data_IF_772252603469
#
_entry.id   IF_772252603469
#
_cell.length_a   1.000
_cell.length_b   1.000
_cell.length_c   1.000
_cell.angle_alpha   90.00
_cell.angle_beta   90.00
_cell.angle_gamma   90.00
#
_symmetry.space_group_name_H-M   'P 1'
#
loop_
_entity.id
_entity.type
_entity.pdbx_description
1 polymer ?
#
# COMPACT_ATOMS: atom_id res chain seq x y z
N UNK A 1 -1.85 -27.87 -4.78
CA UNK A 1 -1.42 -27.36 -3.48
C UNK A 1 -0.59 -26.07 -3.47
N UNK A 2 -1.31 -24.97 -2.82
CA UNK A 2 -0.46 -23.66 -3.02
C UNK A 2 0.10 -23.49 -1.66
N UNK A 3 1.81 -22.97 -1.60
CA UNK A 3 2.31 -22.43 -0.26
C UNK A 3 2.51 -21.63 -0.31
N UNK A 4 1.84 -19.98 0.83
CA UNK A 4 2.17 -19.08 0.85
C UNK A 4 2.49 -18.25 2.11
N UNK A 5 4.18 -17.73 2.35
CA UNK A 5 4.28 -17.05 3.26
C UNK A 5 3.53 -15.75 3.73
N UNK A 6 3.28 -15.09 4.65
CA UNK A 6 2.36 -13.89 5.22
C UNK A 6 3.98 -13.49 5.27
N UNK A 7 3.69 -11.69 5.30
CA UNK A 7 4.53 -11.41 6.07
C UNK A 7 4.83 -11.04 7.27
N UNK A 8 3.45 -11.46 7.97
CA UNK A 8 3.35 -11.74 9.63
C UNK A 8 3.74 -13.20 10.15
N UNK A 9 5.06 -13.05 9.10
CA UNK A 9 5.72 -14.95 9.15
C UNK A 9 4.94 -15.96 9.21
N UNK A 10 3.31 -15.95 8.72
CA UNK A 10 2.66 -17.03 9.01
C UNK A 10 2.52 -17.81 7.63
N UNK A 11 2.88 -19.25 7.66
CA UNK A 11 3.13 -20.34 6.31
C UNK A 11 1.50 -20.49 6.40
N UNK A 12 0.97 -20.13 5.36
CA UNK A 12 -0.46 -20.80 4.76
C UNK A 12 -0.77 -22.01 3.89
N UNK A 13 -0.94 -23.17 3.75
CA UNK A 13 -0.97 -24.25 2.82
C UNK A 13 -2.57 -24.44 2.31
N UNK A 14 -2.68 -24.16 1.26
CA UNK A 14 -3.88 -24.29 0.51
C UNK A 14 -3.74 -25.91 -0.61
N UNK A 15 -4.61 -26.87 -0.03
CA UNK A 15 -4.27 -28.28 -0.48
C UNK A 15 -6.24 -28.69 -0.68
N UNK A 16 -6.12 -29.35 -1.56
CA UNK A 16 -8.04 -30.03 -2.33
C UNK A 16 -7.79 -30.99 -1.13
N UNK A 17 -8.90 -31.25 -1.23
CA UNK A 17 -9.28 -32.97 -0.04
C UNK A 17 -8.92 -33.55 -1.04
N UNK A 18 -8.94 -35.39 -1.14
CA UNK A 18 -8.59 -35.29 0.67
C UNK A 18 -6.89 -35.57 0.69
N UNK A 19 -6.32 -34.98 0.32
CA UNK A 19 -4.64 -34.88 0.65
C UNK A 19 -4.29 -35.22 2.13
N UNK A 20 -3.57 -36.08 2.25
CA UNK A 20 -3.07 -36.77 4.01
C UNK A 20 -1.86 -35.47 4.23
N UNK A 21 -2.07 -35.49 5.56
CA UNK A 21 -0.95 -34.10 6.02
C UNK A 21 0.47 -34.34 5.95
N UNK A 22 1.00 -35.94 5.75
CA UNK A 22 2.21 -36.22 5.55
C UNK A 22 2.39 -35.31 4.12
N UNK A 23 1.78 -35.90 2.62
CA UNK A 23 1.83 -34.95 1.71
C UNK A 23 2.19 -33.52 1.22
N UNK A 24 1.20 -33.02 2.65
CA UNK A 24 1.66 -31.37 2.72
C UNK A 24 2.36 -31.30 3.35
N UNK A 25 3.14 -32.22 4.76
CA UNK A 25 4.81 -31.76 5.02
C UNK A 25 5.87 -31.87 4.35
N UNK A 26 5.94 -33.05 3.32
CA UNK A 26 6.67 -33.30 2.21
C UNK A 26 6.63 -32.26 1.26
N UNK A 27 5.25 -31.45 1.03
CA UNK A 27 5.60 -30.35 -0.07
C UNK A 27 6.10 -28.99 0.63
N UNK A 28 5.72 -29.00 1.72
CA UNK A 28 6.19 -27.84 2.47
C UNK A 28 8.18 -28.21 2.58
N UNK A 29 8.09 -29.17 3.15
CA UNK A 29 9.72 -29.49 3.39
C UNK A 29 10.17 -29.19 1.85
N UNK A 30 9.96 -29.73 1.14
CA UNK A 30 10.31 -29.49 -0.36
C UNK A 30 10.79 -27.90 -0.50
N UNK A 31 9.61 -26.80 0.05
CA UNK A 31 10.01 -25.54 -0.18
C UNK A 31 10.73 -25.15 0.84
N UNK A 32 11.43 -25.86 2.06
CA UNK A 32 11.70 -25.39 3.36
C UNK A 32 12.75 -24.48 2.92
N UNK A 33 13.79 -23.80 1.96
CA UNK A 33 14.95 -22.69 1.46
C UNK A 33 14.02 -21.98 1.13
N UNK A 34 13.03 -22.15 0.32
CA UNK A 34 12.50 -20.46 0.01
C UNK A 34 11.31 -20.06 1.04
N UNK A 35 10.79 -20.97 1.75
CA UNK A 35 9.60 -20.57 2.92
C UNK A 35 10.81 -20.18 4.18
N UNK A 36 12.09 -20.52 4.50
CA UNK A 36 12.75 -20.12 5.34
C UNK A 36 13.53 -18.58 4.79
N UNK A 37 14.13 -18.57 3.53
CA UNK A 37 14.45 -17.25 3.23
C UNK A 37 13.16 -16.17 3.05
N UNK A 38 12.22 -16.65 2.90
CA UNK A 38 11.07 -15.38 2.80
C UNK A 38 10.43 -15.27 4.34
N UNK A 39 10.71 -15.91 5.38
CA UNK A 39 10.36 -16.14 6.71
C UNK A 39 11.82 -14.84 7.13
N UNK A 40 13.03 -15.15 6.69
CA UNK A 40 13.87 -14.14 7.19
C UNK A 40 13.78 -13.14 6.83
N UNK A 41 13.70 -12.14 5.54
CA UNK A 41 13.47 -11.43 4.88
C UNK A 41 12.15 -10.75 5.73
N UNK A 42 10.36 -11.28 6.09
CA UNK A 42 9.88 -10.71 7.13
C UNK A 42 9.86 -10.35 8.06
N UNK A 43 10.78 -11.54 8.91
CA UNK A 43 11.04 -10.97 10.14
C UNK A 43 12.18 -10.17 10.13
N UNK A 44 12.87 -10.31 9.30
CA UNK A 44 13.90 -9.08 9.74
C UNK A 44 13.23 -7.47 8.96
N UNK A 45 12.17 -7.21 8.35
CA UNK A 45 11.77 -6.09 7.87
C UNK A 45 10.56 -6.14 8.93
N UNK A 46 9.81 -6.94 10.35
CA UNK A 46 9.30 -6.82 10.91
C UNK A 46 10.32 -5.71 12.19
N UNK A 47 11.80 -6.15 12.63
CA UNK A 47 12.48 -6.41 13.47
C UNK A 47 12.14 -4.71 14.59
N UNK A 48 12.06 -3.77 13.71
CA UNK A 48 11.96 -2.25 13.88
C UNK A 48 11.10 -1.71 13.70
N UNK A 49 9.67 -2.27 13.51
CA UNK A 49 8.22 -1.70 13.05
C UNK A 49 7.73 -1.95 14.67
N UNK A 50 7.49 -0.86 14.97
CA UNK A 50 6.53 -1.02 16.63
C UNK A 50 5.26 -0.36 16.39
N UNK A 51 4.20 -0.76 16.67
CA UNK A 51 2.90 -0.49 16.43
C UNK A 51 2.25 0.67 16.51
N UNK A 52 1.39 1.60 16.22
CA UNK A 52 1.51 2.81 16.58
C UNK A 52 0.76 3.20 17.77
N UNK A 53 1.04 3.96 18.42
CA UNK A 53 -0.21 4.53 19.62
C UNK A 53 -0.61 5.62 19.12
N UNK A 54 -0.59 6.54 18.37
CA UNK A 54 -1.04 7.41 17.97
C UNK A 54 -1.15 8.51 19.17
N UNK A 55 0.13 8.57 19.37
CA UNK A 55 0.36 9.99 20.21
C UNK A 55 1.14 10.88 19.62
N UNK A 56 1.32 12.19 20.63
CA UNK A 56 1.76 13.01 20.44
C UNK A 56 3.42 12.80 19.84
N UNK A 57 4.35 13.13 19.16
CA UNK A 57 5.56 13.19 18.94
C UNK A 57 5.84 11.56 17.93
N UNK A 58 4.82 10.75 17.67
CA UNK A 58 4.87 9.98 16.54
C UNK A 58 4.95 10.46 15.21
N UNK A 59 5.74 9.64 14.84
CA UNK A 59 6.41 10.03 12.82
C UNK A 59 5.61 9.42 12.13
N UNK A 60 4.47 9.98 10.81
CA UNK A 60 3.65 9.66 10.08
C UNK A 60 4.08 10.29 8.89
N UNK A 61 4.09 9.33 8.06
CA UNK A 61 4.42 9.68 6.35
C UNK A 61 3.13 10.44 5.57
N UNK A 62 3.32 11.47 4.53
CA UNK A 62 2.51 11.88 3.80
C UNK A 62 3.20 12.61 2.54
N UNK A 63 2.93 11.94 1.25
CA UNK A 63 3.66 11.53 0.37
C UNK A 63 5.28 12.34 0.29
N UNK A 64 5.64 10.85 0.75
CA UNK A 64 7.10 10.75 1.56
C UNK A 64 7.99 11.02 2.17
N UNK A 65 7.22 12.34 2.53
CA UNK A 65 7.94 13.51 4.20
C UNK A 65 7.32 13.20 5.34
N UNK A 66 8.28 12.65 6.50
CA UNK A 66 7.79 12.15 7.80
C UNK A 66 7.16 13.58 8.45
N UNK A 67 5.86 13.45 9.03
CA UNK A 67 5.72 14.72 9.75
C UNK A 67 5.19 14.22 11.14
N UNK A 68 5.41 14.99 12.13
CA UNK A 68 5.27 14.44 13.87
C UNK A 68 3.66 14.85 13.79
N UNK A 69 3.11 14.17 14.53
CA UNK A 69 1.91 13.97 15.31
C UNK A 69 1.59 14.72 16.48
N UNK A 70 0.58 16.02 16.21
CA UNK A 70 0.68 16.98 17.47
C UNK A 70 -1.01 16.61 17.94
N UNK A 71 -1.42 15.78 19.11
CA UNK A 71 -2.74 15.54 19.56
C UNK A 71 -3.21 16.96 20.40
N UNK A 72 -4.14 17.72 20.58
CA UNK A 72 -4.24 19.01 21.21
C UNK A 72 -5.91 18.49 21.24
N UNK A 73 -6.17 19.37 22.54
CA UNK A 73 -7.76 18.79 23.08
C UNK A 73 -8.13 20.21 23.48
N UNK A 74 -8.70 21.33 22.41
CA UNK A 74 -9.04 22.39 22.45
C UNK A 74 -10.46 23.24 23.25
N UNK A 75 -10.91 23.62 24.21
CA UNK A 75 -12.09 23.74 25.03
C UNK A 75 -13.14 24.06 23.76
N UNK A 76 -13.42 24.54 22.73
CA UNK A 76 -14.64 24.72 22.02
C UNK A 76 -13.90 24.41 20.85
N UNK A 77 -13.35 23.23 20.17
CA UNK A 77 -13.24 23.58 18.64
C UNK A 77 -14.15 22.18 17.97
N UNK A 78 -14.47 22.30 16.89
CA UNK A 78 -14.64 20.98 15.65
C UNK A 78 -13.15 19.97 16.11
N UNK A 79 -13.65 18.74 16.14
CA UNK A 79 -12.36 17.34 15.97
C UNK A 79 -11.64 17.29 14.65
N UNK A 80 -11.16 17.68 14.38
CA UNK A 80 -10.20 17.91 12.79
C UNK A 80 -8.40 17.42 12.62
N UNK A 81 -8.53 17.17 11.58
CA UNK A 81 -6.97 17.09 11.24
C UNK A 81 -6.57 17.79 10.07
N UNK A 82 -4.89 18.72 10.72
CA UNK A 82 -4.35 19.61 9.86
C UNK A 82 -3.35 19.48 9.77
N UNK A 83 -2.31 19.18 8.34
CA UNK A 83 -1.06 19.57 8.19
C UNK A 83 -0.53 21.13 8.44
N UNK A 84 -0.29 21.72 9.51
CA UNK A 84 0.55 22.69 9.95
C UNK A 84 2.04 22.70 10.21
N UNK A 85 2.93 23.59 10.07
CA UNK A 85 4.56 23.69 9.94
C UNK A 85 5.42 22.48 9.98
N UNK A 86 5.03 22.00 9.10
CA UNK A 86 5.52 20.37 9.57
C UNK A 86 5.29 19.47 10.43
N UNK A 87 3.81 19.88 11.09
CA UNK A 87 3.21 18.71 11.91
C UNK A 87 2.01 18.02 11.37
N UNK A 88 1.62 17.05 11.45
CA UNK A 88 -0.12 16.44 11.97
C UNK A 88 -0.33 16.98 12.87
N UNK A 89 -1.38 17.92 13.20
CA UNK A 89 -2.03 18.38 14.27
C UNK A 89 -3.24 18.12 14.10
N UNK A 90 -4.24 17.07 15.14
CA UNK A 90 -5.54 16.54 15.47
C UNK A 90 -5.93 16.83 16.52
N UNK A 91 -6.84 17.98 16.03
CA UNK A 91 -8.10 18.26 17.43
C UNK A 91 -8.62 17.41 18.11
N UNK A 92 -8.99 16.84 19.12
CA UNK A 92 -9.63 16.13 19.78
C UNK A 92 -10.67 16.22 20.69
N UNK A 93 -11.86 15.85 20.96
CA UNK A 93 -12.63 16.51 22.66
C UNK A 93 -12.04 15.80 23.73
N UNK A 94 -11.31 14.71 23.41
CA UNK A 94 -10.75 14.22 24.32
C UNK A 94 -9.43 13.32 23.82
N UNK A 95 -8.39 13.26 24.70
CA UNK A 95 -7.21 12.47 23.98
C UNK A 95 -7.50 11.03 23.96
N UNK A 96 -7.94 10.56 23.19
CA UNK A 96 -8.37 8.88 22.99
C UNK A 96 -7.52 8.38 21.81
N UNK A 97 -6.41 7.45 21.87
CA UNK A 97 -5.69 7.01 20.84
C UNK A 97 -6.50 6.58 19.58
N UNK A 98 -7.57 5.93 20.23
CA UNK A 98 -8.44 5.24 19.03
C UNK A 98 -9.48 6.52 18.02
N UNK A 99 -10.13 6.81 18.76
CA UNK A 99 -10.47 8.35 18.28
C UNK A 99 -9.36 9.32 17.21
N UNK A 100 -8.23 9.47 17.62
CA UNK A 100 -7.30 10.19 17.04
C UNK A 100 -6.62 9.22 15.44
N UNK A 101 -6.69 7.89 15.61
CA UNK A 101 -6.35 6.93 14.64
C UNK A 101 -7.34 6.86 13.40
N UNK A 102 -8.74 7.49 14.28
CA UNK A 102 -10.17 7.20 13.32
C UNK A 102 -10.17 8.73 12.23
N UNK A 103 -9.57 9.89 13.25
CA UNK A 103 -9.51 11.20 12.57
C UNK A 103 -8.58 10.82 11.37
N UNK A 104 -7.32 10.54 11.87
CA UNK A 104 -6.25 10.24 10.59
C UNK A 104 -6.66 9.39 9.36
N UNK A 105 -6.76 8.29 9.86
CA UNK A 105 -7.66 7.18 9.05
C UNK A 105 -8.05 8.09 8.01
N UNK A 106 -9.48 8.52 8.15
CA UNK A 106 -10.30 9.82 7.03
C UNK A 106 -9.68 10.98 6.27
N UNK A 107 -8.83 11.42 7.15
CA UNK A 107 -7.73 12.42 6.78
C UNK A 107 -6.70 11.76 5.59
N UNK A 108 -6.24 11.04 5.94
CA UNK A 108 -5.34 9.67 4.91
C UNK A 108 -6.47 9.58 3.76
N UNK A 109 -7.74 9.20 4.02
CA UNK A 109 -8.62 8.18 3.38
C UNK A 109 -8.85 9.66 1.99
N UNK A 110 -9.15 11.09 3.09
CA UNK A 110 -9.92 12.07 2.10
C UNK A 110 -8.70 12.95 1.52
N UNK A 111 -7.21 12.74 1.52
CA UNK A 111 -6.18 13.14 1.09
C UNK A 111 -5.46 12.44 0.00
N UNK A 112 -5.63 10.55 -0.07
CA UNK A 112 -5.42 10.45 -1.08
C UNK A 112 -6.53 9.95 -2.04
N UNK A 113 -7.92 10.78 -1.90
CA UNK A 113 -8.68 10.51 -3.22
C UNK A 113 -8.43 11.96 -3.71
N UNK A 114 -8.13 13.16 -3.09
CA UNK A 114 -7.85 14.10 -3.95
C UNK A 114 -6.39 14.35 -4.71
N UNK A 115 -5.13 13.62 -4.50
CA UNK A 115 -4.00 13.31 -4.72
C UNK A 115 -3.85 12.21 -6.11
N UNK A 116 -4.91 10.94 -5.43
CA UNK A 116 -4.98 10.23 -6.75
C UNK A 116 -5.79 10.85 -8.24
N UNK A 117 -7.22 11.22 -7.65
CA UNK A 117 -7.64 12.23 -9.08
C UNK A 117 -6.62 12.87 -9.75
N UNK A 118 -5.85 13.76 -9.20
CA UNK A 118 -4.73 15.36 -9.60
C UNK A 118 -3.85 14.63 -10.05
N UNK A 119 -3.47 13.08 -9.59
CA UNK A 119 -2.09 12.73 -10.60
C UNK A 119 -3.08 11.12 -11.62
N UNK A 120 -3.91 11.09 -11.44
CA UNK A 120 -4.83 10.20 -12.77
C UNK A 120 -5.09 11.28 -14.31
N UNK A 121 -5.47 12.50 -13.91
CA UNK A 121 -5.57 13.56 -14.47
C UNK A 121 -4.39 13.83 -15.12
N UNK A 122 -3.26 14.17 -14.24
CA UNK A 122 -1.95 14.22 -15.13
C UNK A 122 -1.13 13.48 -15.88
N UNK A 123 -1.47 12.23 -15.54
CA UNK A 123 -1.21 10.85 -16.27
C UNK A 123 -1.74 10.60 -17.41
N UNK A 124 -2.66 10.95 -17.49
CA UNK A 124 -3.70 10.04 -18.94
C UNK A 124 -3.31 10.96 -20.03
N UNK A 125 -2.46 11.89 -19.68
CA UNK A 125 -1.77 13.06 -21.07
C UNK A 125 -0.69 12.01 -21.42
N UNK A 126 -0.32 10.95 -20.85
CA UNK A 126 0.84 10.29 -21.46
C UNK A 126 0.59 8.63 -21.65
N UNK A 127 -0.94 8.46 -21.16
CA UNK A 127 -1.38 7.15 -21.95
C UNK A 127 -2.48 7.02 -22.93
N UNK A 128 -2.39 6.98 -24.06
CA UNK A 128 -3.10 7.16 -24.96
C UNK A 128 -4.01 6.13 -25.17
N UNK A 129 -3.75 5.00 -24.55
CA UNK A 129 -4.38 3.70 -24.88
C UNK A 129 -5.47 3.33 -24.03
N UNK A 130 -5.66 4.08 -22.97
CA UNK A 130 -6.59 4.51 -22.05
C UNK A 130 -7.66 5.17 -23.10
N UNK A 131 -8.64 4.10 -23.26
CA UNK A 131 -9.93 5.20 -23.97
C UNK A 131 -10.48 6.02 -22.75
N UNK A 132 -10.29 7.25 -22.38
CA UNK A 132 -10.95 8.40 -21.30
C UNK A 132 -10.26 8.23 -20.05
N UNK A 133 -11.18 8.49 -19.12
CA UNK A 133 -10.22 8.69 -17.91
C UNK A 133 -11.23 7.55 -16.87
N UNK A 134 -10.79 6.78 -16.63
CA UNK A 134 -11.01 5.33 -15.92
C UNK A 134 -11.75 5.78 -14.56
N UNK A 135 -12.71 4.52 -14.15
CA UNK A 135 -13.44 5.26 -12.92
C UNK A 135 -12.55 4.68 -11.79
N UNK A 136 -12.73 5.53 -11.22
CA UNK A 136 -11.21 5.67 -9.47
C UNK A 136 -12.02 5.46 -8.48
N UNK A 137 -11.51 4.17 -7.79
CA UNK A 137 -12.10 3.88 -6.63
C UNK A 137 -10.72 4.06 -5.57
N UNK A 138 -11.52 4.49 -3.91
CA UNK A 138 -10.43 4.23 -2.92
C UNK A 138 -10.95 3.58 -1.98
N UNK A 139 -9.88 2.49 -1.74
CA UNK A 139 -10.51 1.00 -0.98
C UNK A 139 -9.20 0.36 -0.31
N UNK A 140 -9.18 0.13 1.40
CA UNK A 140 -7.94 -0.17 1.91
C UNK A 140 -7.61 -1.91 1.50
N UNK A 141 -6.78 -2.34 0.96
CA UNK A 141 -6.29 -3.39 0.84
C UNK A 141 -5.20 -4.25 1.33
N UNK A 142 -5.02 -5.21 1.72
CA UNK A 142 -4.11 -5.94 2.26
C UNK A 142 -2.91 -5.92 1.97
N UNK A 143 -3.21 -6.63 0.79
CA UNK A 143 -2.18 -7.25 -0.14
C UNK A 143 -1.98 -6.67 -1.34
N UNK A 144 -2.33 -4.69 -1.63
CA UNK A 144 -2.03 -4.77 -2.78
C UNK A 144 -2.41 -2.77 -2.92
N UNK A 145 -1.18 -2.39 -3.68
CA UNK A 145 -1.24 -0.54 -3.78
C UNK A 145 -2.41 -0.25 -4.77
N UNK A 146 -2.39 -0.91 -5.55
CA UNK A 146 -4.04 -1.05 -6.90
C UNK A 146 -4.38 -2.21 -7.40
N UNK A 147 -5.20 -2.13 -7.96
CA UNK A 147 -5.77 -2.76 -8.86
C UNK A 147 -6.59 -2.74 -10.16
N UNK A 148 -6.90 -3.11 -11.27
CA UNK A 148 -7.74 -2.80 -12.61
C UNK A 148 -8.72 -3.89 -12.29
N UNK A 149 -9.83 -3.48 -12.63
CA UNK A 149 -10.84 -4.29 -13.00
C UNK A 149 -10.82 -4.73 -14.62
N UNK A 150 -11.43 -5.96 -14.72
CA UNK A 150 -11.67 -6.03 -16.36
C UNK A 150 -12.31 -5.08 -17.15
N UNK A 151 -13.45 -4.26 -16.54
CA UNK A 151 -14.13 -2.98 -16.85
C UNK A 151 -13.28 -1.81 -17.36
N UNK A 152 -12.13 -1.99 -16.59
CA UNK A 152 -11.13 -0.65 -16.48
C UNK A 152 -11.48 0.05 -15.04
N UNK A 153 -11.76 -0.18 -14.51
CA UNK A 153 -11.70 0.56 -13.18
C UNK A 153 -10.41 0.21 -12.11
N UNK A 154 -9.86 1.55 -11.66
CA UNK A 154 -8.86 1.89 -10.95
C UNK A 154 -9.11 1.54 -9.58
N UNK A 155 -8.54 0.50 -8.98
CA UNK A 155 -8.62 0.88 -7.24
C UNK A 155 -7.32 0.95 -6.40
N UNK A 156 -7.48 1.75 -6.01
CA UNK A 156 -6.43 2.40 -5.19
C UNK A 156 -6.63 2.34 -3.58
N UNK A 157 -5.17 1.41 -2.91
CA UNK A 157 -5.30 1.65 -1.31
C UNK A 157 -4.73 3.28 -1.02
N UNK A 158 -5.87 3.67 -0.25
CA UNK A 158 -5.48 5.14 0.41
C UNK A 158 -4.27 5.19 0.95
N UNK A 159 -3.51 4.07 1.58
CA UNK A 159 -1.88 4.31 2.35
C UNK A 159 -0.93 4.57 1.48
N UNK A 160 -1.41 4.59 0.20
CA UNK A 160 -0.20 4.55 -0.91
C UNK A 160 0.06 6.28 -1.09
N UNK A 161 -0.42 7.01 -0.10
CA UNK A 161 -0.80 8.66 -0.37
C UNK A 161 0.45 8.99 0.97
N UNK A 162 1.02 7.93 1.72
CA UNK A 162 2.00 7.84 2.36
C UNK A 162 3.35 8.08 1.49
N UNK A 163 3.31 7.16 0.29
CA UNK A 163 4.39 6.82 -0.20
C UNK A 163 5.14 8.08 -1.04
N UNK A 164 6.13 8.79 -1.90
CA UNK A 164 6.47 9.59 -2.41
C UNK A 164 5.73 9.81 -3.75
N UNK A 165 5.24 11.04 -4.35
CA UNK A 165 4.57 11.06 -5.05
C UNK A 165 4.81 10.27 -6.62
N UNK A 166 6.39 9.91 -6.39
CA UNK A 166 6.89 8.85 -7.82
C UNK A 166 6.05 7.61 -7.38
N UNK A 167 6.06 7.16 -6.24
CA UNK A 167 5.71 5.50 -6.17
C UNK A 167 4.15 6.04 -6.46
N UNK A 168 3.58 7.06 -6.02
CA UNK A 168 1.93 6.84 -6.22
C UNK A 168 1.70 6.71 -7.53
N UNK A 169 2.84 7.69 -8.58
CA UNK A 169 2.58 7.45 -10.12
C UNK A 169 3.10 6.64 -10.86
N UNK A 170 3.92 5.67 -10.21
CA UNK A 170 4.56 4.55 -10.89
C UNK A 170 3.17 3.86 -10.48
N UNK A 171 2.38 3.54 -9.79
CA UNK A 171 1.12 2.39 -9.64
C UNK A 171 -0.01 2.81 -10.12
N UNK A 172 -0.32 4.24 -10.15
CA UNK A 172 -1.43 4.71 -10.93
C UNK A 172 -0.66 4.24 -12.47
N UNK A 173 0.36 4.49 -12.81
CA UNK A 173 0.55 4.01 -14.69
C UNK A 173 0.36 2.51 -14.53
N UNK A 174 0.76 1.61 -13.63
CA UNK A 174 0.94 0.45 -13.48
C UNK A 174 -0.65 -0.29 -14.09
N UNK A 175 -1.54 0.64 -13.16
CA UNK A 175 -3.28 0.37 -12.99
C UNK A 175 -3.48 0.47 -14.60
N UNK A 176 -2.66 1.71 -15.04
CA UNK A 176 -3.34 2.29 -16.58
C UNK A 176 -2.82 1.22 -17.88
N UNK A 177 -1.74 0.54 -17.97
CA UNK A 177 -1.05 -1.00 -18.23
C UNK A 177 -2.06 -1.41 -18.63
N UNK A 178 -2.61 -1.76 -16.94
CA UNK A 178 -3.50 -2.90 -17.45
C UNK A 178 -4.63 -2.72 -17.67
N UNK A 179 -5.34 -1.82 -18.32
CA UNK A 179 -6.30 -1.51 -19.25
C UNK A 179 -5.80 -1.85 -20.63
N UNK A 180 -4.92 -1.81 -21.05
CA UNK A 180 -4.44 -2.14 -22.29
C UNK A 180 -3.60 -3.36 -22.27
N UNK A 181 -3.64 -4.13 -20.94
CA UNK A 181 -2.59 -5.32 -21.23
C UNK A 181 -2.63 -6.07 -19.61
N UNK A 182 -4.02 -7.03 -19.65
CA UNK A 182 -4.53 -7.50 -18.22
C UNK A 182 -3.12 -8.40 -17.64
N UNK A 183 -2.37 -9.07 -18.36
CA UNK A 183 -0.90 -9.76 -17.59
C UNK A 183 -0.13 -8.68 -17.55
N UNK A 184 1.10 -9.39 -16.90
CA UNK A 184 2.53 -8.71 -17.20
C UNK A 184 3.22 -9.67 -18.22
N UNK A 185 2.62 -9.43 -19.24
CA UNK A 185 3.11 -9.92 -20.60
C UNK A 185 4.42 -8.80 -20.86
N UNK A 186 5.01 -9.16 -22.26
CA UNK A 186 6.12 -8.96 -23.10
C UNK A 186 5.42 -7.09 -23.11
N UNK A 187 4.16 -7.08 -23.79
CA UNK A 187 3.74 -5.95 -24.27
C UNK A 187 3.20 -4.94 -23.14
N UNK A 188 3.07 -5.25 -22.08
CA UNK A 188 3.11 -5.07 -20.39
C UNK A 188 4.46 -3.99 -20.00
N UNK A 189 5.19 -4.66 -20.11
CA UNK A 189 6.59 -4.06 -19.97
C UNK A 189 6.90 -3.13 -20.97
N UNK A 190 6.65 -3.33 -21.99
CA UNK A 190 6.86 -1.75 -22.94
C UNK A 190 6.10 -1.00 -22.91
N UNK A 191 4.76 -1.05 -22.75
CA UNK A 191 4.14 0.10 -22.23
C UNK A 191 4.67 1.09 -21.00
N UNK A 192 4.90 0.34 -19.84
CA UNK A 192 5.64 0.60 -18.88
C UNK A 192 6.65 1.33 -18.72
N UNK A 193 7.53 0.61 -19.35
CA UNK A 193 9.11 1.33 -20.26
C UNK A 193 8.65 2.74 -20.79
N UNK A 194 7.84 2.47 -21.64
CA UNK A 194 7.38 4.26 -22.34
C UNK A 194 6.71 5.06 -21.45
N UNK A 195 6.03 4.90 -20.58
CA UNK A 195 5.20 6.00 -19.80
C UNK A 195 6.44 6.46 -18.52
N UNK A 196 7.39 5.18 -18.13
CA UNK A 196 7.71 5.45 -16.83
C UNK A 196 9.34 5.06 -16.95
N UNK A 197 10.73 5.17 -17.74
CA UNK A 197 11.76 4.53 -17.71
C UNK A 197 12.40 4.65 -16.02
N UNK A 198 13.01 3.41 -16.17
CA UNK A 198 13.76 2.71 -14.73
C UNK A 198 12.39 2.70 -13.71
N UNK A 199 10.91 2.76 -14.03
CA UNK A 199 10.17 2.04 -12.81
C UNK A 199 10.38 1.34 -12.09
N UNK A 200 11.16 0.41 -12.50
CA UNK A 200 12.17 -0.95 -11.18
C UNK A 200 12.81 0.01 -10.03
N UNK A 201 13.07 0.79 -10.34
CA UNK A 201 13.77 1.80 -8.87
C UNK A 201 12.92 2.14 -7.88
N UNK A 202 11.79 3.03 -8.96
CA UNK A 202 10.40 3.15 -8.28
C UNK A 202 9.90 2.22 -7.54
N UNK A 203 9.50 0.96 -7.66
CA UNK A 203 9.05 -0.02 -7.42
C UNK A 203 9.89 -0.73 -6.22
N UNK A 204 11.31 -1.05 -6.04
CA UNK A 204 12.07 -1.09 -5.33
C UNK A 204 11.96 -0.13 -3.75
N UNK A 205 11.94 0.97 -4.62
CA UNK A 205 11.88 2.22 -3.33
C UNK A 205 10.06 2.07 -2.80
N UNK A 206 9.19 1.73 -2.89
CA UNK A 206 7.82 1.23 -2.59
C UNK A 206 7.80 0.28 -1.72
N UNK A 207 8.08 -0.78 -2.74
CA UNK A 207 8.38 -2.31 -1.85
C UNK A 207 9.19 -1.70 -0.47
N UNK A 208 10.44 -1.12 -0.43
CA UNK A 208 11.24 -0.80 1.08
C UNK A 208 10.30 0.01 1.86
N UNK A 209 9.33 0.54 1.38
CA UNK A 209 8.95 1.92 2.24
C UNK A 209 7.46 1.04 2.73
N UNK A 210 6.76 -0.35 2.20
CA UNK A 210 5.42 -0.59 2.34
C UNK A 210 5.43 -1.25 3.60
N UNK A 211 6.42 -1.85 4.55
CA UNK A 211 6.17 -2.03 5.75
C UNK A 211 6.26 -0.98 6.84
N UNK A 212 7.05 0.12 6.30
CA UNK A 212 6.82 1.52 7.04
C UNK A 212 5.35 2.55 7.14
N UNK A 213 5.35 2.47 5.83
CA UNK A 213 3.79 2.82 5.93
C UNK A 213 2.51 2.27 6.59
N UNK A 214 2.63 0.91 6.54
CA UNK A 214 1.62 -0.13 6.69
C UNK A 214 1.81 -0.83 8.16
N UNK A 215 2.35 0.10 8.71
CA UNK A 215 3.16 -0.60 10.23
C UNK A 215 2.08 -0.51 11.19
N UNK A 216 0.64 0.13 10.55
CA UNK A 216 -0.74 0.19 11.61
C UNK A 216 -2.09 -0.91 10.90
N UNK A 217 -1.69 -1.93 10.20
CA UNK A 217 -2.29 -2.96 9.42
C UNK A 217 -1.32 -3.94 9.05
N UNK A 218 -2.47 -4.82 9.08
CA UNK A 218 -1.54 -6.15 9.14
C UNK A 218 -0.39 -6.32 7.87
N UNK A 219 0.81 -6.99 7.91
CA UNK A 219 1.99 -6.58 6.67
C UNK A 219 1.80 -7.03 5.37
N UNK A 220 1.77 -5.77 4.60
CA UNK A 220 1.72 -5.67 3.11
C UNK A 220 2.31 -6.77 2.01
N UNK A 221 1.54 -7.51 1.34
CA UNK A 221 2.51 -8.15 0.30
C UNK A 221 2.42 -7.43 -0.73
N UNK A 222 4.00 -6.98 -1.30
CA UNK A 222 3.96 -6.54 -2.32
C UNK A 222 3.39 -7.28 -3.18
N UNK A 223 2.47 -7.50 -4.11
CA UNK A 223 2.08 -8.34 -5.31
C UNK A 223 2.04 -7.55 -6.46
N UNK A 224 3.28 -7.37 -7.37
CA UNK A 224 3.46 -7.28 -9.29
C UNK A 224 4.30 -8.79 -9.33
N UNK A 225 3.55 -10.19 -9.32
CA UNK A 225 4.16 -10.95 -10.43
C UNK A 225 3.53 -10.97 -11.28
#
# INVERSE_FOLDING_TARGET
>A
MLIKVHPDCRVVVSAPEPIDNDAVLKAVKRRGRLIYQQLRDFCKALEYITPRQYISGESHYYLGRQYLLKVIEPEDTQQQVKLLRGKLEISVRKKDPETVRLLLAEWYKTRAKAVFHRRLDALLEQTLWASGRPPLRTLSMKTQWGSCSPQGRITLNPHLVKAPRQCIDYVILHELCHIAEHNHSERFYRLMNQVMPKWEGTKNKLDAMANLILGDTLPFLPINR
#
